data_IF_241203262000
#
_entry.id   IF_241203262000
#
_cell.length_a   1.000
_cell.length_b   1.000
_cell.length_c   1.000
_cell.angle_alpha   90.00
_cell.angle_beta   90.00
_cell.angle_gamma   90.00
#
_symmetry.space_group_name_H-M   'P 1'
#
loop_
_entity.id
_entity.type
_entity.pdbx_description
1 polymer ?
#
# COMPACT_ATOMS: atom_id res chain seq x y z
N UNK A 1 -5.90 25.18 -22.77
CA UNK A 1 -4.10 24.91 -23.59
C UNK A 1 -3.75 24.69 -22.46
N UNK A 2 -2.87 23.12 -23.38
CA UNK A 2 -1.51 22.48 -22.40
C UNK A 2 -0.65 22.49 -23.04
N UNK A 3 0.85 23.36 -22.41
CA UNK A 3 1.86 23.04 -23.01
C UNK A 3 2.53 21.50 -22.65
N UNK A 4 3.11 21.13 -23.69
CA UNK A 4 3.97 20.18 -23.96
C UNK A 4 5.24 20.33 -23.59
N UNK A 5 6.01 19.69 -22.29
CA UNK A 5 7.24 20.16 -22.15
C UNK A 5 8.18 19.01 -22.92
N UNK A 6 8.93 19.54 -24.19
CA UNK A 6 9.64 18.79 -24.56
C UNK A 6 10.62 18.53 -24.33
N UNK A 7 11.31 17.11 -24.25
CA UNK A 7 13.20 17.16 -23.85
C UNK A 7 13.69 17.19 -25.00
N UNK A 8 14.99 18.30 -24.97
CA UNK A 8 15.41 18.82 -25.41
C UNK A 8 16.58 18.01 -25.13
N UNK A 9 17.31 17.13 -26.06
CA UNK A 9 18.80 16.67 -26.16
C UNK A 9 19.57 17.07 -26.70
N UNK A 10 20.48 18.01 -25.85
CA UNK A 10 21.80 18.98 -26.74
C UNK A 10 23.16 18.02 -26.20
N UNK A 11 23.42 17.26 -27.63
CA UNK A 11 25.13 16.96 -27.65
C UNK A 11 25.37 17.76 -28.36
N UNK A 12 27.41 18.21 -28.25
CA UNK A 12 27.87 18.29 -28.89
C UNK A 12 29.23 17.95 -28.74
N UNK A 13 29.71 17.40 -30.31
CA UNK A 13 30.64 16.67 -30.32
C UNK A 13 31.56 17.44 -30.35
N UNK A 14 33.12 16.41 -30.07
CA UNK A 14 34.77 16.61 -30.53
C UNK A 14 35.15 18.13 -29.74
N UNK A 15 36.53 18.32 -29.56
CA UNK A 15 37.81 17.75 -29.67
C UNK A 15 38.58 18.38 -28.45
N UNK A 16 39.73 17.83 -28.71
CA UNK A 16 40.98 16.42 -29.24
C UNK A 16 41.44 16.61 -27.68
N UNK A 17 42.47 15.24 -27.85
CA UNK A 17 43.77 14.97 -26.58
C UNK A 17 44.83 15.12 -27.07
N UNK A 18 45.51 15.84 -25.80
CA UNK A 18 47.04 14.68 -25.90
C UNK A 18 48.21 15.26 -25.22
N UNK A 19 49.09 14.81 -24.04
CA UNK A 19 49.88 15.07 -23.29
C UNK A 19 50.09 15.75 -22.25
N UNK A 20 50.03 15.13 -21.50
CA UNK A 20 51.01 14.13 -20.56
C UNK A 20 51.54 14.47 -19.44
N UNK A 21 52.39 13.73 -18.23
CA UNK A 21 52.82 14.28 -17.36
C UNK A 21 52.55 13.97 -16.18
N UNK A 22 51.89 13.29 -15.35
CA UNK A 22 52.16 12.89 -13.82
C UNK A 22 52.39 13.66 -12.97
N UNK A 23 50.93 13.90 -12.01
CA UNK A 23 51.17 14.23 -10.41
C UNK A 23 50.54 13.29 -9.01
N UNK A 24 50.59 12.49 -9.47
CA UNK A 24 50.51 11.46 -8.34
C UNK A 24 50.49 11.97 -7.36
N UNK A 25 49.86 12.85 -7.06
CA UNK A 25 49.97 13.64 -5.28
C UNK A 25 48.40 14.33 -4.87
N UNK A 26 47.24 14.35 -5.37
CA UNK A 26 46.38 14.54 -4.47
C UNK A 26 45.34 12.96 -4.83
N UNK A 27 46.11 12.22 -3.91
CA UNK A 27 44.95 11.45 -3.01
C UNK A 27 44.18 12.55 -2.00
N UNK A 28 42.85 12.59 -2.33
CA UNK A 28 41.78 12.81 -0.82
C UNK A 28 42.36 11.74 -0.19
N UNK A 29 43.10 11.91 1.04
CA UNK A 29 42.80 10.41 2.11
C UNK A 29 41.52 10.54 2.53
N UNK A 30 40.98 9.41 2.18
CA UNK A 30 39.67 9.08 2.77
C UNK A 30 39.74 9.39 4.18
N UNK A 31 39.66 9.68 4.67
CA UNK A 31 39.70 9.61 6.26
C UNK A 31 39.21 7.77 6.52
N UNK A 32 40.48 7.26 7.39
CA UNK A 32 41.00 5.59 7.32
C UNK A 32 40.02 5.49 8.61
N UNK A 33 38.63 5.75 9.02
CA UNK A 33 37.78 5.50 10.29
C UNK A 33 36.54 5.18 9.50
N UNK A 34 36.20 4.21 10.28
CA UNK A 34 34.83 3.08 10.06
C UNK A 34 34.37 2.54 8.52
N UNK A 35 34.96 2.41 8.49
CA UNK A 35 34.49 1.24 6.62
C UNK A 35 33.98 -0.14 7.30
N UNK A 36 34.57 -0.59 8.34
CA UNK A 36 34.69 -1.74 8.80
C UNK A 36 32.75 -1.88 9.66
N UNK A 37 32.65 -0.61 10.50
CA UNK A 37 31.75 -0.01 11.33
C UNK A 37 30.59 0.14 10.31
N UNK A 38 30.52 0.60 9.01
CA UNK A 38 29.64 0.88 8.68
C UNK A 38 29.17 -0.47 8.32
N UNK A 39 29.88 -0.94 7.29
CA UNK A 39 29.73 -2.52 6.93
C UNK A 39 28.82 -3.61 8.08
N UNK A 40 29.77 -3.39 8.95
CA UNK A 40 28.53 -3.93 10.45
C UNK A 40 27.23 -3.30 11.13
N UNK A 41 27.27 -1.96 10.44
CA UNK A 41 25.87 -1.39 10.40
C UNK A 41 24.76 -1.83 9.20
N UNK A 42 25.00 -1.74 8.57
CA UNK A 42 24.71 -2.15 7.18
C UNK A 42 24.00 -3.83 7.15
N UNK A 43 24.90 -4.38 7.75
CA UNK A 43 24.82 -6.17 8.17
C UNK A 43 23.80 -6.11 8.94
N UNK A 44 23.44 -5.54 10.49
CA UNK A 44 22.99 -5.49 11.05
C UNK A 44 21.65 -4.91 10.86
N UNK A 45 21.38 -4.01 10.03
CA UNK A 45 19.87 -3.22 9.50
C UNK A 45 19.33 -4.34 8.45
N UNK A 46 20.65 -5.33 7.55
CA UNK A 46 19.78 -6.30 6.97
C UNK A 46 19.10 -7.15 7.43
N UNK A 47 19.76 -7.49 8.80
CA UNK A 47 19.55 -8.74 9.67
C UNK A 47 18.01 -8.78 10.20
N UNK A 48 18.00 -7.14 10.44
CA UNK A 48 17.02 -6.41 11.27
C UNK A 48 15.11 -6.43 9.87
N UNK A 49 15.38 -5.88 9.07
CA UNK A 49 14.64 -6.49 7.64
C UNK A 49 14.43 -7.57 7.64
N UNK A 50 15.32 -8.35 7.76
CA UNK A 50 14.94 -10.15 7.71
C UNK A 50 14.07 -10.58 8.94
N UNK A 51 14.53 -10.14 9.67
CA UNK A 51 13.55 -10.56 11.38
C UNK A 51 12.03 -10.13 11.33
N UNK A 52 12.14 -8.76 10.48
CA UNK A 52 10.63 -8.39 10.40
C UNK A 52 9.79 -8.70 9.62
N UNK A 53 10.31 -8.78 8.42
CA UNK A 53 10.04 -9.47 6.86
C UNK A 53 9.38 -10.99 7.26
N UNK A 54 10.02 -11.95 8.14
CA UNK A 54 9.84 -12.97 9.02
C UNK A 54 8.68 -12.88 10.10
N UNK A 55 8.83 -11.79 10.75
CA UNK A 55 7.89 -11.74 11.72
C UNK A 55 6.55 -11.37 11.14
N UNK A 56 6.22 -10.61 10.01
CA UNK A 56 5.07 -10.17 9.08
C UNK A 56 4.38 -11.11 8.43
N UNK A 57 5.37 -12.02 8.55
CA UNK A 57 5.07 -13.38 7.54
C UNK A 57 4.63 -14.81 8.47
N UNK A 58 4.85 -14.36 9.76
CA UNK A 58 3.81 -15.07 10.81
C UNK A 58 2.96 -13.84 11.56
N UNK A 59 2.65 -12.93 10.88
CA UNK A 59 1.13 -12.30 11.39
C UNK A 59 -0.07 -13.33 10.81
N UNK A 60 -0.98 -13.73 11.55
CA UNK A 60 -2.24 -14.76 10.88
C UNK A 60 -2.72 -13.99 10.45
N UNK A 61 -2.93 -14.21 8.89
CA UNK A 61 -3.96 -13.99 8.03
C UNK A 61 -5.46 -13.57 8.30
N UNK A 62 -6.06 -12.35 9.23
CA UNK A 62 -7.14 -12.12 9.67
C UNK A 62 -7.67 -11.74 8.76
N UNK A 63 -8.93 -12.10 8.53
CA UNK A 63 -9.92 -11.20 7.73
C UNK A 63 -10.51 -10.45 8.54
N UNK A 64 -10.14 -8.95 8.25
CA UNK A 64 -10.90 -7.87 8.71
C UNK A 64 -12.69 -7.92 8.52
N UNK A 65 -12.73 -7.89 7.36
CA UNK A 65 -14.49 -8.19 7.61
C UNK A 65 -15.10 -9.43 8.09
N UNK A 66 -15.02 -10.71 7.68
CA UNK A 66 -15.57 -11.54 8.13
C UNK A 66 -15.44 -11.70 9.66
N UNK A 67 -13.77 -11.43 10.29
CA UNK A 67 -14.18 -10.63 12.03
C UNK A 67 -15.35 -9.69 11.95
N UNK A 68 -15.59 -8.89 11.73
CA UNK A 68 -16.57 -7.62 11.70
C UNK A 68 -17.93 -8.27 11.86
N UNK A 69 -18.14 -8.93 10.91
CA UNK A 69 -19.43 -9.82 10.47
C UNK A 69 -19.83 -10.89 11.57
N UNK A 70 -19.32 -11.42 12.56
CA UNK A 70 -19.19 -12.32 14.02
C UNK A 70 -18.74 -14.29 13.06
N UNK A 71 -18.38 -13.98 11.86
CA UNK A 71 -17.91 -15.39 11.44
C UNK A 71 -16.83 -15.66 12.37
N UNK A 72 -17.06 -17.18 12.83
CA UNK A 72 -16.33 -17.82 13.53
C UNK A 72 -14.67 -17.21 13.17
N UNK A 73 -13.52 -17.67 14.52
CA UNK A 73 -12.12 -17.43 14.17
C UNK A 73 -11.39 -18.56 12.96
N UNK A 74 -12.10 -19.80 13.58
CA UNK A 74 -11.20 -20.58 12.26
C UNK A 74 -11.48 -19.86 10.75
N UNK A 75 -12.48 -19.46 10.53
CA UNK A 75 -12.70 -19.06 9.55
C UNK A 75 -12.23 -17.90 8.90
N UNK A 76 -12.00 -16.84 10.01
CA UNK A 76 -11.68 -15.36 9.56
C UNK A 76 -10.03 -15.14 9.57
N UNK A 77 -9.39 -16.18 10.29
CA UNK A 77 -8.32 -16.60 10.49
C UNK A 77 -7.13 -17.57 9.47
N UNK A 78 -8.02 -17.93 8.34
CA UNK A 78 -7.66 -18.90 7.20
C UNK A 78 -7.40 -17.88 5.59
N UNK A 79 -7.73 -16.29 5.72
CA UNK A 79 -7.95 -15.92 4.74
C UNK A 79 -7.88 -14.32 5.20
N UNK A 80 -6.78 -13.13 4.35
CA UNK A 80 -7.15 -11.84 4.61
C UNK A 80 -8.29 -11.24 3.62
N UNK A 81 -8.24 -9.65 4.23
CA UNK A 81 -9.72 -9.32 3.36
C UNK A 81 -9.24 -8.78 1.77
N UNK A 82 -7.95 -8.40 1.74
CA UNK A 82 -7.05 -7.73 0.81
C UNK A 82 -5.42 -8.25 0.78
N UNK A 83 -5.31 -8.98 -0.59
CA UNK A 83 -4.07 -9.36 -0.41
C UNK A 83 -2.95 -8.13 -0.92
N UNK A 84 -1.94 -8.20 -1.62
CA UNK A 84 -0.52 -7.54 -1.43
C UNK A 84 -0.78 -6.67 -2.62
N UNK A 85 -1.90 -7.55 -3.61
CA UNK A 85 -1.97 -7.10 -4.92
C UNK A 85 -2.99 -5.43 -4.93
N UNK A 86 -3.47 -5.90 -3.83
CA UNK A 86 -4.78 -4.70 -3.81
C UNK A 86 -6.37 -5.27 -3.96
N UNK A 87 -6.09 -6.41 -4.86
CA UNK A 87 -7.37 -7.93 -4.79
C UNK A 87 -7.93 -7.89 -3.52
N UNK A 88 -9.21 -8.07 -3.70
CA UNK A 88 -9.89 -8.75 -2.20
C UNK A 88 -9.65 -9.76 -1.99
N UNK A 89 -9.55 -10.82 -1.06
CA UNK A 89 -8.97 -12.71 -1.55
C UNK A 89 -10.29 -12.75 -0.59
N UNK A 90 -10.79 -12.11 0.49
CA UNK A 90 -11.93 -12.56 1.16
C UNK A 90 -13.70 -13.29 0.56
N UNK A 91 -13.17 -14.80 0.63
CA UNK A 91 -14.31 -15.98 -0.43
C UNK A 91 -16.08 -15.00 -0.36
N UNK A 92 -16.60 -14.88 0.61
CA UNK A 92 -17.49 -13.85 1.18
C UNK A 92 -17.76 -12.87 0.74
N UNK A 93 -16.57 -11.55 0.69
CA UNK A 93 -16.74 -10.48 -0.19
C UNK A 93 -16.40 -10.89 -1.58
N UNK A 94 -15.65 -11.68 -2.25
CA UNK A 94 -16.11 -12.13 -3.80
C UNK A 94 -16.97 -12.21 -4.35
N UNK A 95 -17.74 -13.36 -3.27
CA UNK A 95 -18.85 -13.57 -3.81
C UNK A 95 -20.14 -12.48 -3.63
N UNK A 96 -20.24 -11.36 -3.04
CA UNK A 96 -20.77 -10.78 -3.01
C UNK A 96 -20.76 -9.43 -4.41
N UNK A 97 -22.41 -9.61 -5.10
CA UNK A 97 -22.08 -8.64 -6.46
C UNK A 97 -23.01 -7.17 -5.43
N UNK A 98 -22.08 -6.20 -5.73
CA UNK A 98 -22.80 -4.86 -5.63
C UNK A 98 -24.15 -4.26 -6.49
N UNK A 99 -25.36 -4.64 -5.82
CA UNK A 99 -26.76 -4.11 -6.64
C UNK A 99 -26.95 -2.82 -7.19
N UNK A 100 -25.20 -2.05 -7.13
CA UNK A 100 -25.42 -0.40 -8.04
C UNK A 100 -24.76 -0.66 -8.86
N UNK A 101 -23.26 -1.18 -8.97
CA UNK A 101 -22.67 -0.98 -10.22
C UNK A 101 -22.24 -2.67 -10.84
N UNK A 102 -23.07 -3.40 -10.73
CA UNK A 102 -23.21 -4.70 -10.62
C UNK A 102 -22.02 -5.46 -10.98
N UNK A 103 -20.93 -5.33 -10.15
CA UNK A 103 -19.34 -5.34 -10.85
C UNK A 103 -18.98 -6.98 -10.83
N UNK A 104 -20.11 -8.05 -10.90
CA UNK A 104 -19.82 -9.41 -10.60
C UNK A 104 -18.90 -9.99 -9.98
N UNK A 105 -18.63 -9.23 -8.88
CA UNK A 105 -17.62 -10.12 -7.39
C UNK A 105 -16.41 -10.06 -8.06
N UNK A 106 -15.97 -11.43 -7.42
CA UNK A 106 -14.37 -10.76 -7.44
C UNK A 106 -13.32 -10.11 -7.05
N UNK A 107 -12.20 -9.94 -7.63
CA UNK A 107 -11.23 -9.30 -7.19
C UNK A 107 -11.41 -7.72 -7.05
N UNK A 108 -12.70 -6.89 -7.41
CA UNK A 108 -13.63 -5.77 -7.35
C UNK A 108 -14.42 -5.27 -6.66
N UNK A 109 -14.47 -6.83 -5.72
CA UNK A 109 -16.02 -6.45 -4.56
C UNK A 109 -15.66 -5.56 -3.57
N UNK A 110 -17.18 -5.28 -3.11
CA UNK A 110 -17.16 -4.04 -2.38
C UNK A 110 -18.35 -4.21 -1.90
N UNK A 111 -18.25 -3.24 -0.58
CA UNK A 111 -20.26 -3.65 -0.65
C UNK A 111 -20.28 -2.00 -0.40
N UNK A 112 -22.12 -2.12 -0.53
CA UNK A 112 -22.81 -0.30 -0.92
C UNK A 112 -21.83 0.79 -0.58
N UNK A 113 -21.48 0.38 0.85
CA UNK A 113 -21.37 1.47 1.23
C UNK A 113 -19.59 1.97 0.89
N UNK A 114 -19.14 1.51 0.22
CA UNK A 114 -17.96 1.75 -0.55
C UNK A 114 -17.61 1.32 -1.99
N UNK A 115 -18.79 1.64 -2.74
CA UNK A 115 -19.20 1.21 -4.08
C UNK A 115 -19.33 2.82 -4.85
N UNK A 116 -18.22 2.56 -5.82
CA UNK A 116 -17.80 4.06 -6.30
C UNK A 116 -18.82 4.70 -7.04
N UNK A 117 -19.52 4.00 -7.52
CA UNK A 117 -20.85 4.06 -8.25
C UNK A 117 -22.13 5.31 -7.33
N UNK A 118 -21.26 4.88 -6.10
CA UNK A 118 -22.64 5.18 -4.99
C UNK A 118 -22.53 6.54 -4.70
N UNK A 119 -22.48 7.37 -5.47
CA UNK A 119 -22.28 9.05 -5.20
C UNK A 119 -23.30 9.59 -5.79
N UNK A 120 -23.02 10.92 -5.49
CA UNK A 120 -24.59 12.35 -5.22
C UNK A 120 -25.51 11.70 -4.48
N UNK A 121 -26.28 12.77 -5.61
CA UNK A 121 -27.74 12.92 -4.74
C UNK A 121 -28.87 11.53 -4.49
N UNK A 122 -28.46 10.53 -5.15
CA UNK A 122 -29.18 9.13 -5.46
C UNK A 122 -28.17 8.26 -4.58
N UNK A 123 -27.73 8.59 -3.37
CA UNK A 123 -26.68 7.82 -3.18
C UNK A 123 -27.41 6.98 -1.71
N UNK A 124 -27.12 5.26 -2.16
CA UNK A 124 -28.09 4.32 -1.68
C UNK A 124 -27.20 4.59 -0.01
N UNK A 125 -27.93 4.94 1.18
CA UNK A 125 -27.77 5.10 2.23
C UNK A 125 -28.34 3.74 3.01
N UNK A 126 -28.09 2.78 3.91
CA UNK A 126 -27.84 1.90 4.54
C UNK A 126 -29.20 1.89 5.91
N UNK A 127 -30.23 0.87 5.31
CA UNK A 127 -31.32 1.52 6.39
C UNK A 127 -31.09 1.54 7.93
N UNK A 128 -29.88 0.96 8.44
CA UNK A 128 -29.24 0.95 10.05
C UNK A 128 -29.14 2.57 10.13
N UNK A 129 -28.78 3.41 9.10
CA UNK A 129 -28.04 4.99 9.44
C UNK A 129 -29.37 5.59 9.81
N UNK A 130 -30.95 5.07 9.10
CA UNK A 130 -32.07 6.21 9.41
C UNK A 130 -32.68 5.75 10.48
N UNK A 131 -32.59 4.25 10.69
CA UNK A 131 -33.10 3.90 12.17
C UNK A 131 -32.02 4.82 13.69
N UNK A 132 -30.79 4.56 13.61
CA UNK A 132 -30.13 5.23 13.92
C UNK A 132 -30.04 6.61 14.45
N UNK A 133 -30.40 7.34 12.97
CA UNK A 133 -30.78 8.88 13.40
C UNK A 133 -32.61 8.91 13.94
N UNK A 134 -33.04 8.49 14.63
CA UNK A 134 -34.57 8.69 15.21
C UNK A 134 -34.37 8.55 16.93
N UNK A 135 -33.45 7.54 17.17
CA UNK A 135 -33.64 7.70 18.44
C UNK A 135 -32.91 8.58 19.48
N UNK A 136 -33.89 9.66 19.48
CA UNK A 136 -33.68 10.56 20.64
C UNK A 136 -33.84 10.25 21.85
N UNK A 137 -33.04 10.12 22.71
CA UNK A 137 -32.85 9.74 24.51
C UNK A 137 -33.38 10.74 25.04
N UNK A 138 -34.79 10.77 24.57
CA UNK A 138 -35.34 11.95 25.88
C UNK A 138 -35.97 11.25 27.32
N UNK A 139 -35.03 10.59 28.48
CA UNK A 139 -34.92 10.36 29.24
C UNK A 139 -35.57 11.68 30.00
N UNK A 140 -37.10 11.02 30.30
CA UNK A 140 -37.41 11.79 31.71
C UNK A 140 -37.31 12.20 32.74
N UNK A 141 -36.71 13.01 33.06
CA UNK A 141 -36.73 12.71 34.77
C UNK A 141 -38.25 12.67 35.78
#
# INVERSE_FOLDING_TARGET
MRIIRGRGVCYPLDLPLSAGQNASDLQPSLPQTNDEELEQRITRLHLNHEKKRKARDKRVDECSFCKQNGEPRKFYTNHTLRGRDGKILCPILRRYNCPICHNGGGDNAHTIRYCPKNVGPSKVESIMKKIKQGRKSNGRK
#
